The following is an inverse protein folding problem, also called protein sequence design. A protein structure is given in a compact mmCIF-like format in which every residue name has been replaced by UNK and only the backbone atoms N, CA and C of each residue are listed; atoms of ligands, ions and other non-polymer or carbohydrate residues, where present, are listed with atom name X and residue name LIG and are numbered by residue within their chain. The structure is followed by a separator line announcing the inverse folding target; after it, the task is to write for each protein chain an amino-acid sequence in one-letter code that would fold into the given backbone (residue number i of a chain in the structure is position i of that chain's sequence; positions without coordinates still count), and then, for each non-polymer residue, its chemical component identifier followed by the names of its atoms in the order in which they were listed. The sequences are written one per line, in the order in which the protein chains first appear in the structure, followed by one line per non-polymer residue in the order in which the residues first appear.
data_IF_729436199928
#
_entry.id   IF_729436199928
#
_cell.length_a   1.000
_cell.length_b   1.000
_cell.length_c   1.000
_cell.angle_alpha   90.00
_cell.angle_beta   90.00
_cell.angle_gamma   90.00
#
_symmetry.space_group_name_H-M   'P 1'
#
loop_
_entity.id
_entity.type
_entity.pdbx_description
1 polymer ?
#
# COMPACT_ATOMS: atom_id res chain seq x y z
N UNK A 1 -33.61 -31.13 -11.44
CA UNK A 1 -31.96 -31.07 -10.63
C UNK A 1 -31.95 -29.35 -11.00
N UNK A 2 -32.37 -28.47 -9.80
CA UNK A 2 -31.97 -27.48 -10.31
C UNK A 2 -30.72 -26.97 -9.80
N UNK A 3 -30.15 -26.75 -10.95
CA UNK A 3 -28.52 -25.99 -10.63
C UNK A 3 -28.38 -24.80 -10.02
N UNK A 4 -28.69 -24.87 -8.98
CA UNK A 4 -28.57 -23.66 -7.80
C UNK A 4 -27.02 -22.73 -8.83
N UNK A 5 -27.33 -21.93 -9.44
CA UNK A 5 -26.89 -20.82 -9.63
C UNK A 5 -26.46 -20.14 -8.53
N UNK A 6 -24.82 -20.05 -7.88
CA UNK A 6 -24.33 -19.69 -6.69
C UNK A 6 -23.85 -18.15 -7.44
N UNK A 7 -24.83 -17.64 -7.39
CA UNK A 7 -24.22 -16.37 -7.87
C UNK A 7 -23.07 -15.86 -6.58
N UNK A 8 -21.97 -15.73 -6.98
CA UNK A 8 -20.84 -14.92 -6.52
C UNK A 8 -21.07 -13.50 -6.21
N UNK A 9 -21.45 -13.35 -5.49
CA UNK A 9 -21.60 -11.60 -5.01
C UNK A 9 -20.31 -10.74 -4.55
N UNK A 10 -20.00 -10.49 -5.81
CA UNK A 10 -19.02 -9.67 -5.27
C UNK A 10 -18.84 -8.53 -4.78
N UNK A 11 -18.52 -8.12 -2.62
CA UNK A 11 -18.75 -6.93 -2.23
C UNK A 11 -17.74 -6.27 -3.00
N UNK A 12 -17.84 -5.41 -3.30
CA UNK A 12 -17.06 -4.03 -3.55
C UNK A 12 -16.93 -3.22 -2.86
N UNK A 13 -16.08 -2.60 -2.57
CA UNK A 13 -15.51 -1.87 -1.93
C UNK A 13 -14.94 -0.49 -1.82
N UNK A 14 -15.78 0.60 -3.18
CA UNK A 14 -15.47 1.53 -3.56
C UNK A 14 -14.76 2.55 -2.20
N UNK A 15 -14.22 2.73 -2.49
CA UNK A 15 -13.27 3.70 -1.52
C UNK A 15 -12.31 3.39 -0.20
N UNK A 16 -12.41 1.83 -0.31
CA UNK A 16 -11.33 1.21 0.70
C UNK A 16 -9.66 1.29 0.66
N UNK A 17 -9.50 1.41 -0.50
CA UNK A 17 -7.84 1.77 -1.14
C UNK A 17 -7.53 3.16 -0.24
N UNK A 18 -8.68 4.09 -0.14
CA UNK A 18 -8.36 5.28 0.54
C UNK A 18 -7.68 5.04 2.03
N UNK A 19 -8.55 4.53 2.56
CA UNK A 19 -8.54 3.82 4.00
C UNK A 19 -7.17 3.58 4.21
N UNK A 20 -7.08 2.82 3.35
CA UNK A 20 -5.37 1.93 3.69
C UNK A 20 -4.74 2.50 3.22
N UNK A 21 -4.34 3.68 1.96
CA UNK A 21 -3.75 5.19 2.13
C UNK A 21 -3.54 5.84 3.05
N UNK A 22 -4.80 5.84 3.55
CA UNK A 22 -4.50 6.96 4.86
C UNK A 22 -3.93 6.55 5.79
N UNK A 23 -3.92 4.83 6.22
CA UNK A 23 -3.85 4.46 7.48
C UNK A 23 -1.81 4.09 7.68
N UNK A 24 -1.61 3.54 6.24
CA UNK A 24 -0.38 3.46 5.61
C UNK A 24 0.29 4.88 5.41
N UNK A 25 0.13 6.15 5.26
CA UNK A 25 0.62 7.55 5.85
C UNK A 25 0.45 7.44 7.13
N UNK A 26 -0.34 7.82 7.80
CA UNK A 26 -0.48 7.93 9.59
C UNK A 26 0.89 6.74 9.95
N UNK A 27 0.91 5.73 9.62
CA UNK A 27 1.91 4.92 9.73
C UNK A 27 3.24 5.14 9.43
N UNK A 28 3.65 6.03 8.17
CA UNK A 28 5.05 6.57 7.88
C UNK A 28 4.90 7.50 9.03
N UNK A 29 4.53 8.57 9.20
CA UNK A 29 4.21 10.26 10.15
C UNK A 29 4.78 9.60 11.75
N UNK A 30 4.10 8.20 12.33
CA UNK A 30 4.49 7.64 13.28
C UNK A 30 5.71 6.55 13.35
N UNK A 31 6.87 6.59 11.82
CA UNK A 31 7.60 5.30 11.61
C UNK A 31 7.14 3.96 12.42
N UNK A 32 6.31 3.88 12.29
CA UNK A 32 5.16 2.38 12.35
C UNK A 32 5.87 1.34 10.65
N UNK A 33 6.36 0.46 10.97
CA UNK A 33 6.59 -0.19 10.08
C UNK A 33 7.44 -0.26 8.86
N UNK A 34 7.45 1.40 9.01
CA UNK A 34 9.08 1.92 8.03
C UNK A 34 10.06 0.77 7.79
N UNK A 35 10.36 0.20 6.93
CA UNK A 35 11.47 -1.02 6.55
C UNK A 35 12.22 -0.03 5.94
N UNK A 36 12.75 1.04 5.48
CA UNK A 36 13.72 1.97 4.78
C UNK A 36 13.71 3.39 5.22
N UNK A 37 14.69 4.40 5.19
CA UNK A 37 15.12 5.81 5.37
C UNK A 37 15.66 5.81 3.97
N UNK A 38 15.06 7.01 3.27
CA UNK A 38 15.72 7.73 2.27
C UNK A 38 16.21 8.91 2.69
N UNK A 39 17.66 9.10 2.03
CA UNK A 39 18.49 9.98 2.12
C UNK A 39 19.00 11.20 0.78
N UNK A 40 18.05 12.37 1.02
CA UNK A 40 18.27 13.14 0.02
C UNK A 40 18.20 14.64 0.38
N UNK A 41 19.39 15.67 -0.29
CA UNK A 41 19.88 16.64 0.43
C UNK A 41 20.47 16.27 1.65
N UNK A 42 20.50 15.23 2.75
CA UNK A 42 20.68 15.20 4.13
C UNK A 42 19.41 14.88 4.59
N UNK A 43 18.68 15.02 4.09
CA UNK A 43 16.85 14.86 4.18
C UNK A 43 16.50 13.46 4.77
N UNK A 44 16.26 13.02 5.69
CA UNK A 44 15.60 12.00 5.81
C UNK A 44 14.29 11.44 5.60
N UNK A 45 13.55 10.89 5.25
CA UNK A 45 12.71 9.87 4.54
C UNK A 45 12.03 8.45 5.24
N UNK A 46 11.41 8.08 5.81
CA UNK A 46 11.41 6.81 6.10
C UNK A 46 10.23 6.71 5.41
N UNK A 47 10.04 5.30 5.02
CA UNK A 47 8.57 5.18 4.01
C UNK A 47 8.81 3.17 4.39
N UNK A 48 7.73 3.05 3.68
CA UNK A 48 7.51 1.34 3.31
C UNK A 48 7.60 0.76 2.03
N UNK A 49 8.68 0.19 1.89
CA UNK A 49 9.11 -0.41 0.05
C UNK A 49 8.47 -1.04 -0.14
N UNK A 50 7.18 -1.67 0.22
CA UNK A 50 6.04 -2.19 -0.94
C UNK A 50 5.32 -1.38 -1.65
N UNK A 51 5.60 -0.07 -0.40
CA UNK A 51 4.52 0.69 -0.89
C UNK A 51 5.60 1.77 -2.30
N UNK A 52 6.41 2.08 -1.99
CA UNK A 52 7.70 2.54 -2.97
C UNK A 52 7.41 1.68 -4.34
N UNK A 53 7.48 0.13 -3.94
CA UNK A 53 8.05 -0.47 -5.12
C UNK A 53 6.50 -0.83 -6.35
N UNK A 54 5.50 -0.54 -5.07
CA UNK A 54 4.08 -0.24 -5.58
C UNK A 54 4.29 0.74 -7.00
N UNK A 55 4.10 2.28 -6.49
CA UNK A 55 4.44 3.52 -6.80
C UNK A 55 5.47 3.83 -7.86
N UNK A 56 6.43 2.99 -8.10
CA UNK A 56 7.65 3.66 -8.83
C UNK A 56 8.54 2.17 -9.55
N UNK A 57 8.15 2.37 -10.75
CA UNK A 57 9.37 1.27 -11.66
C UNK A 57 10.67 1.48 -10.88
N UNK A 58 11.25 2.31 -10.49
CA UNK A 58 12.76 2.32 -10.39
C UNK A 58 12.89 1.88 -8.91
N UNK A 59 12.11 2.11 -7.68
CA UNK A 59 12.15 1.48 -6.28
C UNK A 59 11.53 -0.10 -6.43
N UNK A 60 10.81 -0.09 -7.38
CA UNK A 60 10.68 -1.71 -7.44
C UNK A 60 11.47 -2.19 -7.93
N UNK A 61 12.51 -1.59 -9.05
CA UNK A 61 13.71 -2.76 -9.49
C UNK A 61 14.82 -2.62 -8.35
N UNK A 62 14.60 -1.64 -7.81
CA UNK A 62 16.09 -1.25 -6.50
C UNK A 62 15.74 -2.28 -5.19
N UNK A 63 14.63 -2.67 -4.83
CA UNK A 63 14.17 -3.51 -3.73
C UNK A 63 13.98 -4.99 -4.26
#
# INVERSE_FOLDING_TARGET
VEAEEMMEYIQEFPEHYKVILDRLNEQREQDHFTDITLIVDGHHFKAHKAVLAACSQFFYKFF
#
